data_IF_623947993107
#
_entry.id   IF_623947993107
#
_cell.length_a   1.000
_cell.length_b   1.000
_cell.length_c   1.000
_cell.angle_alpha   90.00
_cell.angle_beta   90.00
_cell.angle_gamma   90.00
#
_symmetry.space_group_name_H-M   'P 1'
#
loop_
_entity.id
_entity.type
_entity.pdbx_description
1 polymer ?
#
# COMPACT_ATOMS: atom_id res chain seq x y z
N UNK A 1 -23.18 35.05 57.67
CA UNK A 1 -24.04 35.36 57.19
C UNK A 1 -23.66 33.82 55.83
N UNK A 2 -24.76 32.97 55.55
CA UNK A 2 -24.56 31.98 55.25
C UNK A 2 -25.89 32.03 54.23
N UNK A 3 -25.57 32.07 53.07
CA UNK A 3 -26.54 32.06 51.95
C UNK A 3 -26.15 31.28 50.54
N UNK A 4 -26.91 30.15 50.59
CA UNK A 4 -27.17 28.91 49.60
C UNK A 4 -27.28 29.70 47.98
N UNK A 5 -26.70 29.20 46.93
CA UNK A 5 -27.82 28.74 46.01
C UNK A 5 -27.10 28.79 44.29
N UNK A 6 -26.82 28.23 43.67
CA UNK A 6 -27.57 26.98 43.35
C UNK A 6 -26.76 26.50 42.05
N UNK A 7 -26.56 24.92 41.89
CA UNK A 7 -26.33 24.40 41.04
C UNK A 7 -27.14 23.88 39.92
N UNK A 8 -27.26 24.49 38.55
CA UNK A 8 -28.21 23.93 37.63
C UNK A 8 -27.20 22.99 36.45
N UNK A 9 -28.26 22.16 36.96
CA UNK A 9 -27.79 20.41 35.88
C UNK A 9 -28.78 20.37 35.05
N UNK A 10 -28.06 20.51 33.65
CA UNK A 10 -29.05 20.25 32.38
C UNK A 10 -28.30 19.28 31.63
N UNK A 11 -29.39 18.27 32.13
CA UNK A 11 -29.62 17.09 30.97
C UNK A 11 -30.28 17.18 29.41
N UNK A 12 -29.74 17.25 29.04
CA UNK A 12 -30.64 17.22 27.47
C UNK A 12 -30.40 15.49 27.12
N UNK A 13 -31.80 15.21 26.52
CA UNK A 13 -32.13 14.09 26.08
C UNK A 13 -31.57 13.46 24.95
N UNK A 14 -31.35 12.36 25.45
CA UNK A 14 -30.94 11.67 23.45
C UNK A 14 -32.44 11.62 22.96
N UNK A 15 -32.35 11.78 21.57
CA UNK A 15 -32.85 11.30 20.77
C UNK A 15 -32.41 10.87 19.79
N UNK A 16 -31.93 9.09 19.48
CA UNK A 16 -31.99 8.38 18.59
C UNK A 16 -33.08 8.73 17.45
N UNK A 17 -33.05 8.87 15.80
CA UNK A 17 -33.86 8.20 14.89
C UNK A 17 -33.14 7.24 14.72
N UNK A 18 -34.35 6.28 14.38
CA UNK A 18 -34.31 5.09 13.79
C UNK A 18 -34.07 4.85 12.45
N UNK A 19 -33.14 3.86 11.91
CA UNK A 19 -32.98 2.72 11.11
C UNK A 19 -33.60 3.23 9.75
N UNK A 20 -33.51 3.47 8.62
CA UNK A 20 -34.09 3.20 7.65
C UNK A 20 -32.85 2.44 6.54
N UNK A 21 -33.06 1.33 6.05
CA UNK A 21 -32.81 0.50 4.99
C UNK A 21 -33.16 0.55 3.56
N UNK A 22 -32.78 0.54 2.70
CA UNK A 22 -32.72 0.67 1.31
C UNK A 22 -31.43 0.22 0.01
N UNK A 23 -32.18 -0.06 -0.96
CA UNK A 23 -31.40 -1.46 -1.09
C UNK A 23 -29.82 -1.30 -1.98
N UNK A 24 -29.66 -2.83 -2.52
CA UNK A 24 -28.10 -2.54 -3.26
C UNK A 24 -28.33 -2.50 -4.94
N UNK A 25 -27.87 -1.97 -5.59
CA UNK A 25 -27.80 -1.50 -6.74
C UNK A 25 -26.51 -2.31 -6.98
N UNK A 26 -25.77 -3.42 -8.09
CA UNK A 26 -25.38 -4.01 -8.66
C UNK A 26 -25.02 -3.88 -9.90
N UNK A 27 -24.61 -2.60 -10.39
CA UNK A 27 -24.79 -2.77 -11.93
C UNK A 27 -23.27 -3.34 -12.41
N UNK A 28 -23.31 -4.89 -13.05
CA UNK A 28 -22.51 -5.48 -14.03
C UNK A 28 -22.52 -5.02 -14.93
N UNK A 29 -21.47 -4.26 -15.48
CA UNK A 29 -21.14 -4.15 -17.08
C UNK A 29 -19.95 -4.48 -17.46
N UNK A 30 -20.24 -6.36 -17.74
CA UNK A 30 -18.79 -6.95 -18.47
C UNK A 30 -19.60 -6.72 -19.28
N UNK A 31 -17.82 -5.80 -20.36
CA UNK A 31 -17.91 -5.75 -22.16
C UNK A 31 -16.69 -6.44 -22.43
N UNK A 32 -17.08 -7.63 -22.86
CA UNK A 32 -15.87 -8.20 -23.46
C UNK A 32 -15.83 -7.46 -24.97
N UNK A 33 -14.47 -6.92 -25.26
CA UNK A 33 -14.27 -6.54 -26.79
C UNK A 33 -13.01 -7.90 -27.02
N UNK A 34 -13.81 -8.62 -27.69
CA UNK A 34 -12.52 -9.27 -28.49
C UNK A 34 -13.75 -9.21 -29.99
N UNK A 35 -13.08 -8.66 -30.85
CA UNK A 35 -13.44 -8.78 -32.37
C UNK A 35 -11.56 -8.75 -33.08
N UNK A 36 -11.32 -10.08 -33.47
CA UNK A 36 -10.33 -10.61 -34.13
C UNK A 36 -10.75 -10.09 -35.85
N UNK A 37 -10.07 -9.19 -36.29
CA UNK A 37 -9.98 -9.28 -37.65
C UNK A 37 -8.87 -9.42 -38.41
N UNK A 38 -8.82 -10.54 -38.81
CA UNK A 38 -7.75 -10.65 -39.81
C UNK A 38 -8.22 -10.40 -40.97
N UNK A 39 -7.43 -9.49 -41.78
CA UNK A 39 -7.69 -9.98 -43.58
C UNK A 39 -6.13 -9.28 -44.18
N UNK A 40 -5.73 -10.10 -45.11
CA UNK A 40 -4.27 -9.74 -45.62
C UNK A 40 -4.57 -9.65 -46.73
N UNK A 41 -3.94 -8.28 -47.23
CA UNK A 41 -3.90 -7.92 -48.78
C UNK A 41 -2.62 -7.35 -49.02
N UNK A 42 -1.79 -8.09 -50.45
CA UNK A 42 -0.62 -7.81 -50.05
C UNK A 42 -1.09 -6.82 -51.56
N UNK A 43 -0.41 -5.60 -51.19
CA UNK A 43 -0.07 -4.29 -52.65
C UNK A 43 1.14 -4.97 -52.95
N UNK A 44 1.19 -5.57 -53.99
CA UNK A 44 2.45 -4.91 -54.70
C UNK A 44 3.01 -3.88 -55.24
N UNK A 45 4.07 -3.70 -55.35
CA UNK A 45 4.72 -2.87 -55.96
C UNK A 45 6.00 -1.65 -55.55
N UNK A 46 6.86 -1.55 -55.27
CA UNK A 46 7.81 -0.68 -55.98
C UNK A 46 9.32 -1.23 -55.54
N UNK A 47 10.25 -1.56 -56.57
CA UNK A 47 11.34 -2.17 -56.06
C UNK A 47 12.39 -1.28 -56.00
N UNK A 48 12.72 -0.54 -55.01
CA UNK A 48 13.92 0.43 -55.30
C UNK A 48 15.19 -0.35 -55.43
N UNK A 49 15.55 -0.19 -56.37
CA UNK A 49 17.49 -0.26 -57.23
C UNK A 49 18.20 0.76 -56.05
N UNK A 50 18.84 0.54 -55.18
CA UNK A 50 19.90 1.41 -54.75
C UNK A 50 21.10 0.45 -54.63
N UNK A 51 21.84 0.41 -55.15
CA UNK A 51 23.13 -1.12 -54.83
C UNK A 51 24.11 -0.33 -53.93
N UNK A 52 24.24 -1.36 -52.99
CA UNK A 52 26.08 -1.87 -52.35
C UNK A 52 27.01 -0.86 -51.74
N UNK A 53 26.39 -0.75 -50.32
CA UNK A 53 27.81 -0.70 -49.47
C UNK A 53 27.41 -1.38 -48.64
N UNK A 54 27.64 -2.65 -48.33
CA UNK A 54 27.75 -3.61 -46.71
C UNK A 54 29.11 -3.03 -46.19
N UNK A 55 29.38 -1.74 -45.41
CA UNK A 55 30.36 -1.90 -44.62
C UNK A 55 30.38 -2.80 -43.42
N UNK A 56 31.08 -4.19 -43.83
CA UNK A 56 31.04 -5.46 -42.74
C UNK A 56 32.22 -4.56 -41.77
N UNK A 57 31.38 -3.76 -40.81
CA UNK A 57 31.90 -3.33 -39.47
C UNK A 57 31.83 -4.39 -38.38
N UNK A 58 33.04 -5.44 -38.61
CA UNK A 58 33.32 -6.20 -37.82
C UNK A 58 32.74 -6.03 -36.46
N UNK A 59 31.48 -6.22 -35.77
CA UNK A 59 31.12 -6.09 -34.61
C UNK A 59 32.37 -6.45 -33.37
N UNK A 60 33.22 -6.09 -32.92
CA UNK A 60 34.02 -6.82 -31.81
C UNK A 60 33.31 -7.16 -30.61
N UNK A 61 32.99 -8.60 -30.51
CA UNK A 61 32.68 -9.12 -28.96
C UNK A 61 31.72 -8.88 -28.05
N UNK A 62 30.79 -9.37 -28.64
CA UNK A 62 29.40 -9.39 -27.85
C UNK A 62 29.89 -10.11 -26.24
N UNK A 63 30.16 -9.30 -25.34
CA UNK A 63 30.92 -9.71 -24.77
C UNK A 63 29.44 -10.12 -23.83
N UNK A 64 29.92 -11.64 -23.68
CA UNK A 64 28.78 -12.65 -22.72
C UNK A 64 28.70 -11.98 -21.45
N UNK A 65 26.90 -11.61 -21.33
CA UNK A 65 27.25 -11.11 -19.71
C UNK A 65 27.51 -11.80 -18.96
N UNK A 66 28.15 -12.58 -18.07
CA UNK A 66 28.10 -13.52 -17.27
C UNK A 66 27.55 -13.65 -16.66
N UNK A 67 26.44 -14.57 -16.75
CA UNK A 67 24.92 -14.76 -16.15
C UNK A 67 26.14 -14.59 -14.52
N UNK A 68 25.28 -13.89 -13.74
CA UNK A 68 25.72 -13.80 -12.34
C UNK A 68 25.32 -15.26 -11.69
N UNK A 69 26.19 -15.98 -11.64
CA UNK A 69 26.36 -17.46 -11.24
C UNK A 69 25.66 -17.04 -9.31
N UNK A 70 24.34 -17.22 -9.68
CA UNK A 70 24.35 -17.09 -8.23
C UNK A 70 24.42 -18.51 -6.75
N UNK A 71 25.81 -17.59 -6.51
CA UNK A 71 26.49 -18.75 -5.52
C UNK A 71 25.31 -19.22 -4.59
N UNK A 72 24.80 -20.37 -4.78
CA UNK A 72 23.65 -20.83 -3.52
C UNK A 72 24.19 -21.08 -2.49
N UNK A 73 24.06 -19.68 -1.38
CA UNK A 73 24.41 -19.31 0.16
C UNK A 73 23.31 -20.52 0.57
N UNK A 74 23.76 -21.43 1.68
CA UNK A 74 23.33 -22.57 2.96
C UNK A 74 22.45 -21.96 2.89
N UNK A 75 20.99 -22.81 2.68
CA UNK A 75 19.79 -22.98 2.62
C UNK A 75 19.15 -21.42 2.69
N UNK A 76 17.62 -22.52 2.32
CA UNK A 76 17.04 -20.97 2.45
C UNK A 76 16.24 -20.47 3.62
N UNK A 77 16.99 -19.13 4.27
CA UNK A 77 16.15 -19.09 5.07
C UNK A 77 14.62 -17.84 4.99
N UNK A 78 14.18 -17.57 5.95
CA UNK A 78 13.14 -16.55 5.50
C UNK A 78 13.56 -15.36 5.62
N UNK A 79 12.87 -14.52 5.05
CA UNK A 79 13.09 -13.24 4.76
C UNK A 79 12.40 -11.70 5.45
N UNK A 80 13.12 -11.25 5.75
CA UNK A 80 12.18 -10.06 6.50
C UNK A 80 11.57 -9.08 5.06
N UNK A 81 10.30 -8.72 4.84
CA UNK A 81 10.10 -7.55 4.15
C UNK A 81 10.47 -6.01 4.66
N UNK A 82 11.65 -5.60 4.24
CA UNK A 82 12.63 -4.14 4.91
C UNK A 82 11.41 -3.31 4.71
N UNK A 83 10.20 -2.79 3.76
CA UNK A 83 9.84 -2.22 3.87
C UNK A 83 8.54 -2.20 4.92
N UNK A 84 8.38 -3.03 5.52
CA UNK A 84 7.48 -3.08 6.78
C UNK A 84 8.09 -2.98 7.98
N UNK A 85 8.97 -3.06 7.54
CA UNK A 85 10.28 -3.46 9.15
C UNK A 85 10.25 -1.79 9.34
N UNK A 86 10.42 -1.21 8.01
CA UNK A 86 10.81 0.50 8.35
C UNK A 86 9.15 1.19 8.56
N UNK A 87 8.33 0.99 9.11
CA UNK A 87 7.00 1.21 9.40
C UNK A 87 6.60 0.74 10.83
N UNK A 88 6.58 -0.29 11.20
CA UNK A 88 6.09 -1.26 12.07
C UNK A 88 7.54 -1.85 13.41
N UNK A 89 7.13 -1.12 14.46
CA UNK A 89 8.03 -1.43 15.45
C UNK A 89 7.58 -2.20 16.96
N UNK A 90 7.96 -2.88 17.68
CA UNK A 90 7.45 -3.54 18.64
C UNK A 90 7.71 -2.62 20.32
N UNK A 91 7.11 -2.61 21.02
CA UNK A 91 6.97 -1.98 22.58
C UNK A 91 8.00 -2.83 23.08
N UNK A 92 8.67 -2.48 24.27
CA UNK A 92 9.36 -3.09 25.54
C UNK A 92 7.89 -4.60 26.02
N UNK A 93 6.76 -4.10 25.65
CA UNK A 93 5.68 -5.43 26.16
C UNK A 93 5.68 -5.89 25.49
N UNK A 94 5.72 -5.72 23.83
CA UNK A 94 5.83 -6.85 22.83
C UNK A 94 4.32 -6.45 21.54
N UNK A 95 3.60 -5.01 22.11
CA UNK A 95 2.73 -4.05 21.17
C UNK A 95 3.35 -4.15 20.01
N UNK A 96 2.81 -4.01 18.87
CA UNK A 96 2.86 -3.62 17.01
C UNK A 96 2.72 -2.10 17.54
N UNK A 97 3.63 -0.91 17.26
CA UNK A 97 3.15 0.39 16.91
C UNK A 97 3.10 0.71 15.36
N UNK A 98 2.68 1.97 15.04
CA UNK A 98 2.75 2.72 13.91
C UNK A 98 2.17 4.08 14.29
N UNK A 99 3.19 4.90 12.97
CA UNK A 99 2.74 6.48 13.20
C UNK A 99 1.35 6.46 12.68
N UNK A 100 0.59 7.48 12.68
CA UNK A 100 -0.65 7.76 12.28
C UNK A 100 -0.07 8.51 10.67
N UNK A 101 -1.02 8.86 9.45
CA UNK A 101 -0.85 9.10 8.32
C UNK A 101 -0.88 10.65 8.61
N UNK A 102 -0.80 11.14 7.44
CA UNK A 102 -1.05 12.53 7.24
C UNK A 102 -0.91 13.85 7.36
N UNK A 103 0.46 13.22 8.17
CA UNK A 103 1.39 15.21 8.47
C UNK A 103 2.54 15.35 7.95
N UNK A 104 2.55 15.04 6.18
CA UNK A 104 3.85 15.39 5.64
C UNK A 104 3.34 16.80 5.49
N UNK A 105 2.13 16.88 4.11
CA UNK A 105 2.51 18.20 3.79
C UNK A 105 0.38 18.60 4.04
N UNK A 106 0.34 19.86 3.62
CA UNK A 106 -0.79 20.46 3.84
C UNK A 106 -1.14 20.50 5.00
N UNK A 107 -0.37 21.58 6.19
CA UNK A 107 -0.63 21.52 7.23
C UNK A 107 -1.35 22.75 7.72
N UNK A 108 -1.43 23.61 7.09
CA UNK A 108 -2.31 24.84 7.26
C UNK A 108 -3.26 24.82 7.77
N UNK A 109 -4.20 24.13 6.75
CA UNK A 109 -5.65 23.50 6.81
C UNK A 109 -6.23 22.73 7.70
N UNK A 110 -4.94 22.24 8.60
CA UNK A 110 -5.28 21.07 10.03
C UNK A 110 -5.34 22.03 10.99
N UNK A 111 -6.33 21.29 11.70
CA UNK A 111 -6.33 22.58 13.09
C UNK A 111 -5.17 22.07 14.14
N UNK A 112 -4.83 22.33 15.19
CA UNK A 112 -3.73 22.21 15.72
C UNK A 112 -3.96 20.90 16.55
N UNK A 113 -5.42 20.96 17.09
CA UNK A 113 -5.73 19.60 17.57
C UNK A 113 -5.54 18.36 16.84
N UNK A 114 -6.07 18.38 15.57
CA UNK A 114 -5.87 17.58 14.54
C UNK A 114 -4.26 17.08 14.59
N UNK A 115 -3.34 17.92 14.32
CA UNK A 115 -2.04 17.62 14.21
C UNK A 115 -1.12 16.89 15.25
N UNK A 116 -1.79 17.53 16.47
CA UNK A 116 -1.25 16.51 17.71
C UNK A 116 -1.74 15.28 18.00
N UNK A 117 -3.13 14.90 17.61
CA UNK A 117 -3.27 13.66 16.92
C UNK A 117 -2.45 13.09 15.88
N UNK A 118 -2.25 13.44 15.10
CA UNK A 118 -1.38 12.88 14.02
C UNK A 118 -0.01 12.92 14.67
N UNK A 119 0.48 13.51 15.76
CA UNK A 119 2.12 12.84 16.14
C UNK A 119 2.28 11.97 16.71
N UNK A 120 1.05 11.83 17.23
CA UNK A 120 0.90 10.20 18.63
C UNK A 120 1.28 8.97 17.53
N UNK A 121 1.69 7.91 18.15
CA UNK A 121 2.20 6.84 17.71
C UNK A 121 0.96 5.73 18.20
N UNK A 122 0.55 4.98 17.55
CA UNK A 122 -0.49 4.33 17.94
C UNK A 122 -0.53 2.47 17.15
N UNK A 123 -1.60 2.32 18.09
CA UNK A 123 -1.23 1.00 17.90
C UNK A 123 -1.87 0.46 16.81
N UNK A 124 -1.15 -0.85 16.36
CA UNK A 124 -1.46 -1.71 14.82
C UNK A 124 -3.79 -1.91 15.21
N UNK A 125 -4.24 -2.02 14.55
CA UNK A 125 -5.61 -2.60 14.37
C UNK A 125 -5.06 -4.25 14.27
N UNK A 126 -6.46 -5.30 15.32
CA UNK A 126 -6.28 -6.39 15.47
C UNK A 126 -6.10 -7.19 14.20
N UNK A 127 -6.92 -6.72 12.88
CA UNK A 127 -7.27 -7.19 11.97
C UNK A 127 -6.29 -7.06 10.79
N UNK A 128 -5.10 -6.47 11.22
CA UNK A 128 -3.78 -6.17 10.20
C UNK A 128 -2.63 -6.87 10.84
N UNK A 129 -2.86 -7.54 12.21
CA UNK A 129 -1.43 -8.53 12.89
C UNK A 129 -1.09 -9.89 11.91
N UNK A 130 -2.05 -10.48 11.50
CA UNK A 130 -1.45 -11.48 10.88
C UNK A 130 -0.86 -10.93 9.31
N UNK A 131 -1.09 -9.98 8.76
CA UNK A 131 0.01 -9.52 7.60
C UNK A 131 1.49 -9.04 8.06
N UNK A 132 0.99 -8.18 9.07
CA UNK A 132 2.41 -7.53 9.58
C UNK A 132 3.41 -8.83 10.29
N UNK A 133 2.75 -9.60 10.99
CA UNK A 133 3.42 -11.26 11.52
C UNK A 133 4.18 -11.61 10.37
N UNK A 134 3.43 -12.07 9.73
CA UNK A 134 3.91 -12.82 8.11
C UNK A 134 5.05 -11.92 7.53
N UNK A 135 5.30 -10.85 7.35
CA UNK A 135 6.07 -10.13 7.08
C UNK A 135 7.29 -9.57 7.75
N UNK A 136 6.99 -10.55 8.95
CA UNK A 136 8.33 -9.61 10.09
C UNK A 136 8.29 -10.99 10.94
N UNK A 137 9.35 -12.30 10.06
CA UNK A 137 9.03 -13.47 10.42
C UNK A 137 9.97 -13.45 12.24
N UNK A 138 10.68 -12.57 12.19
CA UNK A 138 11.74 -12.50 13.11
C UNK A 138 11.46 -11.55 14.42
N UNK A 139 10.29 -10.83 14.06
CA UNK A 139 9.78 -9.73 14.76
C UNK A 139 9.14 -10.29 16.42
N UNK A 140 9.51 -9.99 17.43
CA UNK A 140 8.79 -10.51 18.60
C UNK A 140 8.12 -9.87 19.41
N UNK A 141 6.78 -10.31 18.90
CA UNK A 141 5.21 -9.80 19.11
C UNK A 141 4.76 -10.71 20.38
N UNK A 142 3.84 -10.38 21.57
CA UNK A 142 2.95 -10.50 22.60
C UNK A 142 1.53 -10.46 21.92
N UNK A 143 0.70 -11.14 21.33
CA UNK A 143 -0.76 -10.72 20.89
C UNK A 143 -1.38 -10.42 22.03
N UNK A 144 -0.83 -10.64 23.48
CA UNK A 144 -2.00 -10.53 24.83
C UNK A 144 -1.63 -9.32 25.32
N UNK A 145 -0.90 -7.87 24.81
CA UNK A 145 -0.05 -7.45 25.54
C UNK A 145 -1.56 -6.30 25.12
N UNK A 146 -1.77 -5.82 26.18
CA UNK A 146 -3.03 -4.68 26.53
C UNK A 146 -2.71 -3.46 27.15
#
# INVERSE_FOLDING_TARGET
MASLSMASVTVSFCHHPLRSSSPKFSLRSSVNFATSLASSHSISGLRAVFPQKISTVASPNSQKFQSFTVFAHKGYKLKTHKASAKRFRVTGRGKIVRRRSGKQHLLAKKNNKRKLRLSKMTEVNRSDYDNVIGALPYLKVNRKAT
#
